data_IF_453685189691
#
_entry.id   IF_453685189691
#
_cell.length_a   1.000
_cell.length_b   1.000
_cell.length_c   1.000
_cell.angle_alpha   90.00
_cell.angle_beta   90.00
_cell.angle_gamma   90.00
#
_symmetry.space_group_name_H-M   'P 1'
#
loop_
_entity.id
_entity.type
_entity.pdbx_description
1 polymer ?
#
# COMPACT_ATOMS: atom_id res chain seq x y z
N UNK A 1 -19.89 9.23 6.34
CA UNK A 1 -20.40 9.60 5.33
C UNK A 1 -20.50 8.29 4.30
N UNK A 2 -21.32 8.00 3.61
CA UNK A 2 -21.73 7.03 2.99
C UNK A 2 -21.66 7.58 1.26
N UNK A 3 -21.36 6.50 0.11
CA UNK A 3 -21.48 6.82 -1.26
C UNK A 3 -20.23 8.22 -1.14
N UNK A 4 -19.33 8.36 -0.89
CA UNK A 4 -18.28 9.50 -0.80
C UNK A 4 -16.97 9.02 -1.83
N UNK A 5 -16.64 9.81 -2.83
CA UNK A 5 -15.77 9.34 -3.51
C UNK A 5 -14.77 9.94 -2.78
N UNK A 6 -13.79 9.12 -1.66
CA UNK A 6 -12.76 9.26 -1.38
C UNK A 6 -11.56 10.10 -1.91
N UNK A 7 -11.03 9.73 -3.00
CA UNK A 7 -10.55 10.90 -3.70
C UNK A 7 -10.63 12.96 -3.80
N UNK A 8 -11.63 12.93 -3.70
CA UNK A 8 -12.26 14.41 -3.84
C UNK A 8 -12.44 14.55 -2.07
N UNK A 9 -12.03 13.85 -1.29
CA UNK A 9 -12.68 14.51 0.31
C UNK A 9 -11.38 15.23 0.45
N UNK A 10 -11.93 16.73 1.58
CA UNK A 10 -11.02 17.48 1.62
C UNK A 10 -11.23 17.41 3.31
N UNK A 11 -10.42 18.28 4.07
CA UNK A 11 -9.86 18.29 5.39
C UNK A 11 -11.47 19.23 5.81
N UNK A 12 -12.33 20.14 4.86
CA UNK A 12 -13.05 21.20 5.54
C UNK A 12 -14.38 20.17 5.40
N UNK A 13 -14.62 18.95 4.88
CA UNK A 13 -15.49 17.94 5.04
C UNK A 13 -15.34 16.87 6.14
N UNK A 14 -14.89 17.42 6.89
CA UNK A 14 -14.15 16.34 8.31
C UNK A 14 -14.11 16.99 9.41
N UNK A 15 -15.20 17.14 10.36
CA UNK A 15 -15.11 17.93 11.82
C UNK A 15 -14.43 17.73 12.57
N UNK A 16 -13.46 16.47 12.67
CA UNK A 16 -12.30 15.89 13.63
C UNK A 16 -11.14 16.06 13.29
N UNK A 17 -9.96 16.14 13.50
CA UNK A 17 -8.64 15.73 13.72
C UNK A 17 -8.58 14.28 13.35
N UNK A 18 -7.91 13.30 12.38
CA UNK A 18 -8.26 12.14 12.06
C UNK A 18 -6.37 11.99 12.84
N UNK A 19 -6.63 10.92 13.82
CA UNK A 19 -5.25 10.19 14.24
C UNK A 19 -4.84 8.75 13.87
N UNK A 20 -6.19 8.38 13.68
CA UNK A 20 -5.27 7.71 12.77
C UNK A 20 -6.52 6.77 11.43
N UNK A 21 -6.23 6.50 10.48
CA UNK A 21 -6.98 5.70 9.60
C UNK A 21 -7.36 4.33 8.82
N UNK A 22 -8.05 3.48 8.85
CA UNK A 22 -7.62 2.20 8.07
C UNK A 22 -8.59 2.05 6.56
N UNK A 23 -7.54 1.55 5.77
CA UNK A 23 -7.32 1.71 4.36
C UNK A 23 -7.61 0.23 3.82
N UNK A 24 -8.97 -0.08 3.38
CA UNK A 24 -9.00 -1.39 2.68
C UNK A 24 -9.85 -0.75 1.29
N UNK A 25 -9.33 -0.84 0.31
CA UNK A 25 -10.05 -0.32 -0.83
C UNK A 25 -10.19 -1.47 -2.13
N UNK A 26 -11.01 -1.50 -3.06
CA UNK A 26 -10.72 -1.97 -4.36
C UNK A 26 -10.89 -1.48 -5.65
N UNK A 27 -10.43 -1.97 -6.78
CA UNK A 27 -10.65 -1.58 -8.29
C UNK A 27 -10.10 -0.06 -7.99
N UNK A 28 -9.30 0.28 -7.51
CA UNK A 28 -8.06 1.45 -7.48
C UNK A 28 -6.66 1.17 -6.58
N UNK A 29 -5.90 2.00 -7.30
CA UNK A 29 -3.96 1.90 -6.67
C UNK A 29 -4.16 2.72 -5.57
N UNK A 30 -3.98 2.21 -4.09
CA UNK A 30 -3.44 3.03 -3.00
C UNK A 30 -2.44 4.11 -3.56
N UNK A 31 -2.00 4.05 -4.74
CA UNK A 31 -1.46 5.62 -5.02
C UNK A 31 -2.29 6.68 -5.32
N UNK A 32 -3.89 6.22 -5.67
CA UNK A 32 -4.49 7.34 -5.88
C UNK A 32 -5.34 8.06 -4.07
N UNK A 33 -4.92 6.90 -3.34
CA UNK A 33 -5.71 6.79 -2.08
C UNK A 33 -5.10 7.76 -1.01
N UNK A 34 -3.79 7.21 -0.88
CA UNK A 34 -2.66 7.58 -0.16
C UNK A 34 -2.38 8.97 0.61
N UNK A 35 -2.30 10.02 -1.10
CA UNK A 35 -2.26 11.72 -0.68
C UNK A 35 -3.85 12.38 -0.29
N UNK A 36 -4.78 11.81 -0.58
CA UNK A 36 -6.49 12.02 -0.01
C UNK A 36 -6.04 11.66 1.40
N UNK A 37 -5.57 10.66 1.99
CA UNK A 37 -5.93 10.46 3.22
C UNK A 37 -4.82 10.73 4.07
N UNK A 38 -3.56 11.37 3.65
CA UNK A 38 -2.37 11.85 4.18
C UNK A 38 -2.64 13.15 4.62
N UNK A 39 -3.02 14.25 3.80
CA UNK A 39 -4.26 15.53 3.57
C UNK A 39 -5.35 15.59 4.97
N UNK A 40 -6.02 14.26 5.35
CA UNK A 40 -6.65 14.42 6.35
C UNK A 40 -6.42 13.68 8.03
N UNK A 41 -5.38 13.09 7.42
CA UNK A 41 -4.71 13.25 9.04
C UNK A 41 -4.07 14.11 9.43
N UNK A 42 -4.12 14.11 10.74
CA UNK A 42 -3.29 15.15 11.62
C UNK A 42 -1.51 14.83 11.40
N UNK A 43 -0.75 15.70 12.02
CA UNK A 43 1.01 15.32 11.89
C UNK A 43 0.82 14.21 13.30
N UNK A 44 2.06 13.57 13.14
CA UNK A 44 2.10 12.22 13.90
C UNK A 44 0.96 11.11 13.67
N UNK A 45 -0.13 11.01 12.78
CA UNK A 45 -1.24 10.73 12.53
C UNK A 45 -0.89 9.32 11.49
N UNK A 46 -1.36 8.20 12.11
CA UNK A 46 -0.59 6.82 11.48
C UNK A 46 -2.41 6.21 11.02
N UNK A 47 -1.97 5.50 9.68
CA UNK A 47 -2.61 4.80 9.07
C UNK A 47 -2.54 3.40 8.85
N UNK A 48 -2.73 2.44 8.47
CA UNK A 48 -2.84 0.62 8.28
C UNK A 48 -3.81 0.83 6.73
N UNK A 49 -2.74 0.30 5.92
CA UNK A 49 -3.35 0.26 4.20
C UNK A 49 -3.25 -1.20 4.04
N UNK A 50 -4.36 -2.00 3.48
CA UNK A 50 -3.95 -2.98 2.97
C UNK A 50 -3.59 -3.18 1.01
N UNK A 51 -2.53 -3.54 1.22
CA UNK A 51 -1.84 -3.85 -0.27
C UNK A 51 -2.48 -5.07 -1.03
N UNK A 52 -3.37 -4.30 -2.09
CA UNK A 52 -3.82 -5.63 -2.63
C UNK A 52 -2.93 -5.77 -4.57
N UNK A 53 -2.23 -6.52 -4.43
CA UNK A 53 -1.20 -7.11 -5.46
C UNK A 53 -2.11 -6.68 -7.05
N UNK A 54 -3.27 -7.00 -6.83
CA UNK A 54 -4.17 -7.54 -8.40
C UNK A 54 -5.00 -6.37 -8.84
N UNK A 55 -4.88 -5.37 -7.88
CA UNK A 55 -4.77 -3.89 -7.74
C UNK A 55 -3.56 -2.36 -8.03
N UNK A 56 -2.78 -3.53 -7.86
CA UNK A 56 -1.65 -2.54 -8.29
C UNK A 56 -0.46 -3.34 -9.27
N UNK A 57 -0.21 -4.50 -9.78
CA UNK A 57 0.78 -5.04 -10.72
C UNK A 57 0.11 -4.44 -12.16
N UNK A 58 -0.67 -4.05 -12.70
CA UNK A 58 -1.01 -3.96 -13.83
C UNK A 58 -2.08 -4.92 -14.49
N UNK A 59 -2.45 -4.85 -15.71
CA UNK A 59 -3.54 -6.04 -16.00
C UNK A 59 -2.42 -7.24 -16.71
N UNK A 60 -1.64 -7.04 -17.11
CA UNK A 60 -0.52 -7.76 -17.47
C UNK A 60 0.06 -8.96 -16.62
N UNK A 61 0.01 -8.54 -15.20
CA UNK A 61 0.57 -8.75 -14.67
C UNK A 61 -0.73 -10.03 -13.72
N UNK A 62 -1.21 -9.74 -13.72
CA UNK A 62 -2.93 -10.01 -13.25
C UNK A 62 -3.10 -11.37 -13.65
N UNK A 63 -2.94 -12.54 -13.45
CA UNK A 63 -3.24 -13.79 -13.78
C UNK A 63 -4.76 -14.22 -14.13
N UNK A 64 -5.01 -15.09 -14.25
CA UNK A 64 -6.21 -15.99 -14.61
C UNK A 64 -7.18 -16.10 -13.38
N UNK A 65 -8.63 -15.51 -13.21
CA UNK A 65 -9.59 -15.38 -11.82
C UNK A 65 -8.93 -14.07 -11.68
N UNK A 66 -8.25 -13.13 -12.39
CA UNK A 66 -7.87 -11.59 -11.17
C UNK A 66 -6.85 -11.91 -9.93
N UNK A 67 -6.47 -13.31 -10.10
CA UNK A 67 -5.20 -13.63 -9.25
C UNK A 67 -3.47 -13.24 -9.50
N UNK A 68 -3.11 -12.75 -8.85
CA UNK A 68 -1.44 -12.73 -9.28
C UNK A 68 -0.38 -13.57 -8.07
N UNK A 69 -0.03 -14.38 -8.73
CA UNK A 69 0.58 -15.62 -7.98
C UNK A 69 2.23 -15.30 -8.06
N UNK A 70 2.94 -14.44 -9.04
CA UNK A 70 4.48 -14.53 -9.15
C UNK A 70 4.89 -13.80 -7.47
N UNK A 71 5.81 -13.98 -7.12
CA UNK A 71 6.52 -13.98 -5.70
C UNK A 71 7.29 -12.35 -6.18
N UNK A 72 7.58 -12.92 -7.29
CA UNK A 72 8.43 -11.09 -8.05
C UNK A 72 7.44 -9.99 -8.30
N UNK A 73 6.37 -10.23 -8.51
CA UNK A 73 5.21 -9.56 -8.71
C UNK A 73 4.75 -8.58 -7.64
N UNK A 74 4.69 -9.53 -6.34
CA UNK A 74 4.65 -8.91 -4.96
C UNK A 74 5.51 -8.19 -4.83
N UNK A 75 6.98 -8.71 -4.62
CA UNK A 75 8.33 -7.56 -4.48
C UNK A 75 7.52 -6.38 -5.14
N UNK A 76 7.90 -6.23 -6.31
CA UNK A 76 7.71 -4.88 -7.07
C UNK A 76 6.19 -4.52 -6.77
N UNK A 77 5.18 -4.66 -6.43
CA UNK A 77 3.80 -3.93 -6.06
C UNK A 77 4.35 -3.49 -4.48
N UNK A 78 4.79 -4.35 -3.58
CA UNK A 78 5.54 -3.82 -2.17
C UNK A 78 6.64 -2.32 -2.98
N UNK A 79 7.14 -2.68 -3.18
CA UNK A 79 8.58 -1.68 -3.47
C UNK A 79 7.69 -0.40 -3.59
N UNK A 80 6.99 -0.22 -4.81
CA UNK A 80 6.41 0.53 -5.14
C UNK A 80 5.36 1.41 -4.12
N UNK A 81 4.77 0.80 -3.65
CA UNK A 81 3.90 1.29 -2.73
C UNK A 81 4.54 1.76 -1.08
N UNK A 82 5.71 1.11 -0.93
CA UNK A 82 6.96 1.57 0.18
C UNK A 82 7.30 3.22 -0.64
N UNK A 83 7.58 3.24 -1.32
CA UNK A 83 8.56 3.97 -2.27
C UNK A 83 7.55 5.56 -2.19
N UNK A 84 6.43 4.96 -2.76
CA UNK A 84 5.45 6.11 -2.97
C UNK A 84 5.42 6.86 -1.53
N UNK A 85 4.95 5.76 -0.47
CA UNK A 85 4.62 6.25 0.68
C UNK A 85 5.60 7.45 1.51
N UNK A 86 6.86 6.54 1.40
CA UNK A 86 7.95 7.46 1.41
C UNK A 86 8.09 8.77 0.83
N UNK A 87 8.35 9.28 -0.41
CA UNK A 87 8.05 10.20 -0.93
C UNK A 87 7.08 11.18 -0.88
N UNK A 88 6.00 10.94 -0.41
CA UNK A 88 5.34 11.65 -0.08
C UNK A 88 5.29 12.30 1.39
N UNK A 89 5.65 11.72 2.34
CA UNK A 89 6.25 12.11 3.68
C UNK A 89 4.75 11.31 4.65
N UNK A 90 5.13 9.97 4.57
CA UNK A 90 5.12 9.25 5.51
C UNK A 90 6.27 8.58 5.52
N UNK A 91 6.43 7.99 7.16
CA UNK A 91 7.18 7.14 7.71
C UNK A 91 6.76 5.67 7.51
N UNK A 92 7.56 4.96 6.81
CA UNK A 92 6.82 3.28 6.69
C UNK A 92 7.43 2.35 7.99
N UNK A 93 6.27 2.37 8.88
CA UNK A 93 6.87 1.26 10.02
C UNK A 93 6.74 0.34 9.93
N UNK A 94 6.07 -0.41 9.30
CA UNK A 94 6.19 -1.76 9.68
C UNK A 94 5.04 -2.67 8.10
N UNK A 95 5.80 -3.47 8.09
CA UNK A 95 5.32 -4.50 6.50
C UNK A 95 4.79 -5.79 6.89
N UNK A 96 3.93 -6.15 7.05
CA UNK A 96 3.33 -7.63 7.05
C UNK A 96 2.15 -8.61 6.35
N UNK A 97 2.25 -9.24 5.71
CA UNK A 97 0.87 -10.02 5.30
C UNK A 97 -0.03 -10.50 5.87
N UNK A 98 -1.34 -10.05 5.42
CA UNK A 98 -2.49 -10.59 5.32
C UNK A 98 -2.56 -12.34 5.74
N UNK A 99 -2.86 -12.30 7.14
CA UNK A 99 -3.70 -13.82 7.78
C UNK A 99 -4.42 -14.34 6.96
N UNK A 100 -5.70 -13.29 6.36
CA UNK A 100 -6.72 -13.76 5.51
C UNK A 100 -6.20 -13.37 3.96
N UNK A 101 -6.45 -14.37 3.18
CA UNK A 101 -6.62 -13.95 1.84
C UNK A 101 -7.68 -12.91 1.13
N UNK A 102 -7.60 -12.41 0.21
CA UNK A 102 -8.52 -11.74 -0.30
C UNK A 102 -9.41 -12.30 -1.39
N UNK A 103 -10.21 -11.82 -2.02
CA UNK A 103 -11.17 -13.06 -3.37
C UNK A 103 -10.26 -13.68 -4.49
N UNK A 104 -10.96 -15.20 -4.24
CA UNK A 104 -10.18 -15.86 -5.45
C UNK A 104 -8.43 -16.24 -5.26
N UNK A 105 -8.34 -15.89 -3.51
CA UNK A 105 -7.44 -16.20 -3.29
C UNK A 105 -5.71 -15.42 -2.83
N UNK A 106 -6.47 -14.28 -3.59
CA UNK A 106 -5.00 -13.37 -3.16
C UNK A 106 -4.38 -13.07 -2.03
N UNK A 107 -3.07 -13.10 -2.29
CA UNK A 107 -2.29 -12.86 -0.88
C UNK A 107 -2.19 -11.70 -0.98
N UNK A 108 -2.75 -11.18 0.26
CA UNK A 108 -2.63 -9.32 0.71
C UNK A 108 -1.90 -8.39 1.94
N UNK A 109 -1.36 -7.69 1.47
CA UNK A 109 -0.48 -6.90 2.42
C UNK A 109 -0.67 -5.89 3.38
N UNK A 110 -0.48 -5.59 4.59
CA UNK A 110 -0.16 -5.09 5.31
C UNK A 110 0.65 -3.83 5.27
N UNK A 111 0.65 -2.74 5.21
CA UNK A 111 1.33 -1.11 5.47
C UNK A 111 0.99 -0.81 6.92
N UNK A 112 2.00 0.14 7.81
CA UNK A 112 1.89 0.65 8.68
C UNK A 112 2.45 2.05 8.63
N UNK A 113 1.37 3.17 8.23
CA UNK A 113 2.71 4.27 7.80
C UNK A 113 1.88 5.40 9.20
N UNK A 114 3.12 6.65 9.06
CA UNK A 114 2.62 7.46 9.79
C UNK A 114 2.91 8.59 9.27
N UNK A 115 2.58 9.45 9.01
CA UNK A 115 2.52 11.05 8.58
C UNK A 115 3.62 11.74 9.38
N UNK A 116 4.77 12.33 8.33
CA UNK A 116 5.90 12.82 9.30
C UNK A 116 5.04 14.46 9.19
N UNK A 117 5.66 15.05 10.20
CA UNK A 117 5.51 16.24 10.69
C UNK A 117 6.26 17.27 9.86
N UNK A 118 5.39 17.75 8.89
CA UNK A 118 6.47 18.97 8.49
C UNK A 118 6.93 20.25 8.99
N UNK A 119 8.13 20.21 8.32
CA UNK A 119 8.30 22.24 8.70
C UNK A 119 7.22 23.19 8.45
N UNK A 120 6.88 24.05 9.40
CA UNK A 120 6.02 24.98 9.10
C UNK A 120 5.75 25.97 7.96
N UNK A 121 6.93 25.95 7.30
CA UNK A 121 7.37 26.94 5.98
C UNK A 121 7.09 25.44 4.76
N UNK A 122 7.01 24.47 4.81
CA UNK A 122 6.27 23.25 3.92
C UNK A 122 5.05 22.87 4.19
N UNK A 123 4.26 23.44 5.11
CA UNK A 123 2.97 23.14 5.31
C UNK A 123 2.05 23.72 4.09
N UNK A 124 2.03 22.06 3.22
CA UNK A 124 1.14 22.42 2.15
C UNK A 124 0.71 21.03 1.48
N UNK A 125 -0.84 20.96 1.23
CA UNK A 125 -1.43 19.49 1.12
C UNK A 125 -1.37 19.85 -0.37
N UNK A 126 -1.05 18.08 -0.73
CA UNK A 126 -0.19 17.34 -1.84
C UNK A 126 -1.30 17.60 -2.58
N UNK A 127 -1.38 17.28 -4.10
CA UNK A 127 -2.41 17.36 -5.10
C UNK A 127 -1.99 15.94 -5.89
N UNK A 128 -2.88 15.81 -6.51
CA UNK A 128 -2.93 14.97 -7.77
C UNK A 128 -1.77 15.20 -8.61
N UNK A 129 -1.33 16.08 -9.22
CA UNK A 129 -0.30 16.29 -9.99
C UNK A 129 1.24 15.93 -9.41
N UNK A 130 1.10 16.38 -8.06
CA UNK A 130 2.13 16.09 -7.37
C UNK A 130 2.36 14.15 -6.74
N UNK A 131 1.45 13.41 -6.81
CA UNK A 131 0.97 12.10 -6.85
C UNK A 131 1.63 11.94 -8.20
N UNK A 132 1.35 11.48 -9.57
CA UNK A 132 1.70 11.79 -11.18
C UNK A 132 3.40 12.03 -10.92
N UNK A 133 4.02 13.12 -10.82
CA UNK A 133 5.13 13.25 -10.62
C UNK A 133 6.06 12.40 -9.57
N UNK A 134 5.97 12.36 -8.81
CA UNK A 134 6.26 10.93 -8.00
C UNK A 134 5.95 9.45 -8.07
N UNK A 135 5.02 9.17 -8.93
CA UNK A 135 4.91 7.81 -9.37
C UNK A 135 6.12 7.58 -10.72
N UNK A 136 6.21 9.12 -11.46
CA UNK A 136 6.61 9.18 -12.57
C UNK A 136 8.85 8.63 -12.30
N UNK A 137 8.67 9.13 -10.84
CA UNK A 137 9.89 9.17 -10.37
C UNK A 137 10.71 7.84 -10.22
N UNK A 138 9.30 6.92 -9.31
CA UNK A 138 9.49 5.49 -8.71
C UNK A 138 9.56 5.12 -9.92
N UNK A 139 8.69 5.11 -10.71
CA UNK A 139 9.22 4.29 -12.62
C UNK A 139 10.32 4.46 -12.75
N UNK A 140 10.76 5.82 -12.88
CA UNK A 140 12.43 5.72 -13.64
C UNK A 140 13.60 4.79 -12.71
N UNK A 141 12.95 4.60 -11.53
CA UNK A 141 14.21 3.86 -11.05
C UNK A 141 15.13 4.66 -9.86
N UNK A 142 14.77 5.96 -9.44
CA UNK A 142 15.07 6.88 -8.47
C UNK A 142 15.35 6.30 -7.13
N UNK A 143 16.42 5.99 -6.67
CA UNK A 143 16.66 5.64 -5.43
C UNK A 143 15.14 5.72 -4.24
N UNK A 144 15.01 4.84 -3.89
CA UNK A 144 13.60 4.91 -2.76
C UNK A 144 13.99 4.01 -1.47
N UNK A 145 12.87 4.05 -0.28
CA UNK A 145 13.22 3.23 0.70
C UNK A 145 13.52 1.85 0.25
N UNK A 146 13.00 1.38 -0.48
CA UNK A 146 12.70 -0.25 -0.47
C UNK A 146 13.87 -0.68 -1.45
N UNK A 147 15.19 0.28 -1.88
CA UNK A 147 16.13 0.13 -2.09
C UNK A 147 17.45 0.20 -1.20
N UNK A 148 16.70 -0.18 -0.02
CA UNK A 148 17.90 -0.02 1.19
C UNK A 148 17.59 -1.26 1.48
N UNK A 149 19.18 -2.30 2.12
CA UNK A 149 18.99 -3.16 2.19
C UNK A 149 18.53 -3.84 3.56
N UNK A 150 18.02 -2.99 4.31
CA UNK A 150 16.73 -3.54 5.49
C UNK A 150 15.21 -3.62 4.70
N UNK A 151 15.31 -2.72 4.04
CA UNK A 151 13.61 -3.15 3.36
C UNK A 151 13.49 -4.23 2.28
N UNK A 152 14.77 -4.22 1.57
CA UNK A 152 14.95 -5.43 0.68
C UNK A 152 14.84 -6.84 1.21
N UNK A 153 15.53 -6.69 2.36
CA UNK A 153 15.44 -8.04 3.29
C UNK A 153 14.55 -8.16 3.83
N UNK A 154 13.61 -7.47 4.42
CA UNK A 154 11.95 -7.11 5.39
C UNK A 154 11.05 -7.35 3.78
N UNK A 155 10.90 -6.90 2.36
CA UNK A 155 10.55 -7.13 1.88
C UNK A 155 10.20 -8.86 1.47
N UNK A 156 11.47 -9.10 0.98
CA UNK A 156 11.75 -10.55 0.55
C UNK A 156 10.96 -11.30 1.81
N UNK A 157 11.83 -11.39 2.65
CA UNK A 157 11.21 -12.06 3.95
C UNK A 157 9.32 -12.16 4.30
N UNK A 158 9.00 -11.32 4.21
CA UNK A 158 7.64 -11.25 3.92
C UNK A 158 6.70 -11.92 2.81
N UNK A 159 6.94 -11.81 1.82
CA UNK A 159 6.30 -12.18 0.47
C UNK A 159 7.14 -13.55 0.20
N UNK A 160 8.46 -14.30 0.69
CA UNK A 160 8.36 -15.58 1.38
C UNK A 160 8.20 -16.18 1.87
N UNK A 161 7.84 -15.45 2.95
CA UNK A 161 6.38 -16.04 3.99
C UNK A 161 5.20 -16.43 3.86
N UNK A 162 4.61 -15.15 2.93
CA UNK A 162 3.01 -15.41 2.71
C UNK A 162 3.15 -16.67 1.32
N UNK A 163 4.02 -16.49 0.57
CA UNK A 163 3.93 -17.74 -0.54
C UNK A 163 3.82 -19.17 0.72
N UNK A 164 4.97 -19.31 1.74
CA UNK A 164 4.88 -20.66 1.68
C UNK A 164 3.98 -20.96 2.65
N UNK A 165 2.91 -20.06 3.77
CA UNK A 165 1.63 -20.31 4.07
C UNK A 165 0.84 -20.77 3.33
N UNK A 166 0.54 -20.30 1.98
CA UNK A 166 -0.43 -20.88 0.92
C UNK A 166 0.10 -22.24 0.18
N UNK A 167 1.18 -22.72 0.20
CA UNK A 167 1.66 -23.78 -0.16
C UNK A 167 1.51 -25.03 0.93
N UNK A 168 1.46 -24.91 2.40
CA UNK A 168 1.04 -25.53 3.52
C UNK A 168 -0.58 -25.36 3.25
N UNK A 169 -1.71 -24.87 3.27
CA UNK A 169 -2.73 -24.69 3.11
C UNK A 169 -3.71 -25.63 1.71
N UNK A 170 -2.79 -25.61 1.01
CA UNK A 170 -3.28 -26.61 -0.46
C UNK A 170 -2.94 -27.76 -0.36
N UNK A 171 -1.58 -28.06 0.99
CA UNK A 171 -1.34 -29.45 0.61
C UNK A 171 -2.47 -30.15 1.86
N UNK A 172 -2.94 -29.14 3.06
CA UNK A 172 -3.66 -29.69 3.77
C UNK A 172 -5.38 -29.82 3.19
N UNK A 173 -5.64 -28.72 2.47
CA UNK A 173 -7.12 -29.00 1.34
C UNK A 173 -6.76 -30.34 0.98
N UNK A 174 -5.63 -30.71 -0.15
CA UNK A 174 -5.41 -32.07 -0.73
C UNK A 174 -5.13 -33.17 0.15
N UNK A 175 -5.38 -33.13 1.45
CA UNK A 175 -5.46 -34.46 2.36
C UNK A 175 -6.51 -34.69 2.70
N UNK A 176 -7.44 -33.46 2.94
CA UNK A 176 -8.91 -33.83 3.28
C UNK A 176 -10.17 -33.98 2.55
N UNK A 177 -9.50 -34.52 0.47
CA UNK A 177 -10.66 -34.37 0.03
C UNK A 177 -10.50 -35.84 -0.82
#
# INVERSE_FOLDING_TARGET
>A
MEQTNFRYLKREDIEDDLDFASVDVSFISLTKILIPARNLLKENGEMVCLIKPQFEAGREKVGKNGVVREPEVHREVICKIVDYADSIGFTVLELEYSPIKGPEGNIEYLVHLRKEKEPEEAVRLLTEQDAENRLKEIIAGKSGLSQTEVWQTLIRETVERSHSMEEKHSMEEKQES
#
